data_IF_575016264617
#
_entry.id   IF_575016264617
#
_cell.length_a   1.000
_cell.length_b   1.000
_cell.length_c   1.000
_cell.angle_alpha   90.00
_cell.angle_beta   90.00
_cell.angle_gamma   90.00
#
_symmetry.space_group_name_H-M   'P 1'
#
loop_
_entity.id
_entity.type
_entity.pdbx_description
1 polymer ?
#
# COMPACT_ATOMS: atom_id res chain seq x y z
N UNK A 1 8.57 11.83 -9.44
CA UNK A 1 9.67 10.63 -9.18
C UNK A 1 9.04 9.70 -8.59
N UNK A 2 9.39 8.20 -8.97
CA UNK A 2 8.93 6.87 -8.99
C UNK A 2 9.56 6.62 -7.46
N UNK A 3 10.58 6.98 -6.76
CA UNK A 3 11.10 6.31 -5.49
C UNK A 3 10.78 5.74 -4.92
N UNK A 4 10.72 4.52 -4.32
CA UNK A 4 9.98 3.93 -3.55
C UNK A 4 11.19 3.05 -3.38
N UNK A 5 11.01 1.75 -2.32
CA UNK A 5 11.97 0.47 -1.89
C UNK A 5 10.75 -0.08 -1.02
N UNK A 6 10.99 -1.59 -1.01
CA UNK A 6 10.47 -2.32 0.30
C UNK A 6 10.58 -1.98 1.47
N UNK A 7 9.30 -1.86 2.24
CA UNK A 7 9.05 -1.51 3.18
C UNK A 7 9.47 -0.16 3.92
N UNK A 8 9.72 0.57 3.10
CA UNK A 8 9.71 2.31 3.40
C UNK A 8 9.07 2.50 4.31
N UNK A 9 9.74 3.47 5.43
CA UNK A 9 9.33 3.55 6.81
C UNK A 9 8.34 2.66 7.17
N UNK A 10 9.19 1.60 7.77
CA UNK A 10 9.02 0.25 8.39
C UNK A 10 7.84 0.11 9.64
N UNK A 11 8.08 1.38 10.02
CA UNK A 11 7.16 1.27 11.16
C UNK A 11 5.78 1.21 10.80
N UNK A 12 5.11 1.98 10.00
CA UNK A 12 3.66 1.89 9.16
C UNK A 12 3.64 -0.01 9.20
N UNK A 13 4.48 -0.88 8.51
CA UNK A 13 4.32 -2.14 8.73
C UNK A 13 3.91 -3.13 9.71
N UNK A 14 4.44 -2.13 11.20
CA UNK A 14 4.33 -2.97 12.48
C UNK A 14 3.05 -2.61 13.01
N UNK A 15 2.58 -1.00 12.69
CA UNK A 15 1.38 -0.85 13.06
C UNK A 15 0.08 -1.48 12.14
N UNK A 16 0.29 -1.82 10.94
CA UNK A 16 -0.41 -1.93 10.00
C UNK A 16 -0.98 -3.56 10.34
N UNK A 17 0.19 -4.41 10.59
CA UNK A 17 0.20 -6.22 11.10
C UNK A 17 -0.53 -5.62 12.24
N UNK A 18 -0.08 -5.10 13.55
CA UNK A 18 -0.91 -5.00 14.79
C UNK A 18 -2.31 -4.70 14.97
N UNK A 19 -2.96 -4.34 13.89
CA UNK A 19 -4.34 -3.27 13.04
C UNK A 19 -5.11 -4.73 12.76
N UNK A 20 -4.03 -5.32 11.36
CA UNK A 20 -4.89 -6.31 10.77
C UNK A 20 -5.09 -7.67 11.75
N UNK A 21 -4.54 -7.68 13.06
CA UNK A 21 -4.61 -8.51 14.27
C UNK A 21 -5.39 -8.46 15.04
N UNK A 22 -6.37 -7.24 14.96
CA UNK A 22 -7.25 -6.25 15.94
C UNK A 22 -8.51 -7.25 15.80
N UNK A 23 -9.09 -7.89 14.70
CA UNK A 23 -9.94 -8.27 14.23
C UNK A 23 -9.87 -9.52 14.45
N UNK A 24 -11.36 -10.10 14.32
CA UNK A 24 -11.60 -11.91 14.85
C UNK A 24 -10.96 -12.51 13.41
N UNK A 25 -9.98 -13.63 13.40
CA UNK A 25 -9.63 -14.60 12.07
C UNK A 25 -11.07 -14.96 11.14
N UNK A 26 -10.19 -14.48 9.69
CA UNK A 26 -11.14 -14.95 8.76
C UNK A 26 -11.73 -13.52 8.45
N UNK A 27 -12.33 -12.34 9.18
CA UNK A 27 -12.84 -11.33 9.09
C UNK A 27 -12.08 -10.64 7.64
N UNK A 28 -12.73 -10.26 6.98
CA UNK A 28 -12.42 -9.75 5.46
C UNK A 28 -11.98 -8.15 5.69
N UNK A 29 -10.99 -8.16 4.33
CA UNK A 29 -9.95 -6.47 4.94
C UNK A 29 -9.60 -6.37 3.56
N UNK A 30 -10.41 -4.86 3.42
CA UNK A 30 -10.54 -4.45 1.86
C UNK A 30 -9.26 -2.94 1.95
N UNK A 31 -8.02 -2.76 1.38
CA UNK A 31 -6.95 -2.18 1.60
C UNK A 31 -6.90 -1.63 0.28
N UNK A 32 -6.72 -0.09 0.03
CA UNK A 32 -6.06 0.51 -1.14
C UNK A 32 -4.52 1.18 -0.86
N UNK A 33 -4.09 0.80 -1.85
CA UNK A 33 -2.66 1.69 -2.15
C UNK A 33 -2.71 2.79 -3.54
N UNK A 34 -2.66 4.25 -3.40
CA UNK A 34 -3.33 4.66 -4.18
C UNK A 34 -2.01 5.18 -4.69
N UNK A 35 -0.56 5.29 -4.59
CA UNK A 35 0.57 5.88 -5.00
C UNK A 35 1.68 4.08 -5.29
N UNK A 36 1.19 3.42 -6.20
CA UNK A 36 1.82 2.16 -5.99
C UNK A 36 2.93 1.91 -6.62
N UNK A 37 3.45 2.64 -7.40
CA UNK A 37 4.58 2.83 -8.47
C UNK A 37 5.39 1.52 -8.98
N UNK A 38 6.33 1.43 -8.66
CA UNK A 38 6.72 0.07 -9.55
C UNK A 38 6.20 -1.15 -8.60
N UNK A 39 5.74 -1.05 -7.23
CA UNK A 39 5.22 -2.27 -6.44
C UNK A 39 5.71 -2.58 -5.15
N UNK A 40 6.72 -2.17 -5.06
CA UNK A 40 7.74 -2.16 -3.24
C UNK A 40 6.51 -2.15 -2.28
N UNK A 41 5.85 -1.30 -2.72
CA UNK A 41 4.88 -0.94 -1.42
C UNK A 41 3.74 -1.42 -1.48
N UNK A 42 2.83 -2.00 -2.57
CA UNK A 42 1.93 -2.95 -2.61
C UNK A 42 2.49 -4.49 -2.11
N UNK A 43 3.50 -4.50 -2.56
CA UNK A 43 3.76 -6.23 -2.06
C UNK A 43 4.04 -5.57 -0.66
N UNK A 44 4.74 -5.25 -0.25
CA UNK A 44 5.24 -4.96 1.76
C UNK A 44 4.15 -4.44 2.14
N UNK A 45 2.97 -4.28 1.59
CA UNK A 45 0.95 -4.39 2.47
C UNK A 45 0.93 -6.07 2.24
N UNK A 46 1.12 -6.67 1.14
CA UNK A 46 0.59 -7.59 1.03
C UNK A 46 1.54 -8.95 1.56
N UNK A 47 2.90 -8.70 1.82
CA UNK A 47 3.48 -9.37 2.66
C UNK A 47 3.43 -9.36 4.47
N UNK A 48 3.04 -8.12 4.88
CA UNK A 48 2.28 -7.91 5.56
C UNK A 48 1.16 -8.98 5.96
N UNK A 49 0.18 -8.49 5.54
CA UNK A 49 -1.03 -9.22 5.48
C UNK A 49 -0.85 -10.76 5.40
N UNK A 50 -0.08 -11.66 4.94
CA UNK A 50 0.66 -13.02 4.91
C UNK A 50 0.82 -13.06 5.90
N UNK A 51 2.32 -12.88 6.45
CA UNK A 51 2.66 -12.51 8.22
C UNK A 51 1.52 -12.42 8.90
N UNK A 52 0.51 -11.35 9.12
CA UNK A 52 -0.31 -11.39 10.08
C UNK A 52 -1.21 -12.38 10.42
N UNK A 53 -2.06 -12.57 8.80
CA UNK A 53 -3.20 -13.31 8.80
C UNK A 53 -3.22 -15.30 8.45
N UNK A 54 -1.70 -15.08 7.92
CA UNK A 54 -1.63 -16.51 7.64
C UNK A 54 -1.49 -16.69 5.51
N UNK A 55 -1.31 -17.58 5.42
CA UNK A 55 -0.93 -17.93 4.04
C UNK A 55 -2.43 -17.89 2.93
N UNK A 56 -3.33 -18.05 3.59
CA UNK A 56 -5.17 -18.04 2.78
C UNK A 56 -5.69 -16.47 3.27
N UNK A 57 -5.61 -15.09 3.57
CA UNK A 57 -6.24 -14.35 4.30
C UNK A 57 -7.35 -14.34 3.52
N UNK A 58 -8.37 -13.30 4.29
CA UNK A 58 -9.24 -12.70 3.84
C UNK A 58 -9.37 -11.15 3.47
N UNK A 59 -8.04 -11.66 2.27
CA UNK A 59 -7.55 -9.79 2.22
C UNK A 59 -7.48 -9.48 0.52
N UNK A 60 -8.04 -8.41 0.79
CA UNK A 60 -7.74 -7.81 -0.96
C UNK A 60 -7.00 -6.16 -0.64
N UNK A 61 -6.51 -6.07 -1.72
CA UNK A 61 -5.80 -4.60 -2.09
C UNK A 61 -5.61 -4.56 -3.44
N UNK A 62 -5.97 -3.21 -3.73
CA UNK A 62 -6.39 -2.36 -4.76
C UNK A 62 -5.07 -1.48 -4.66
N UNK A 63 -4.29 -1.75 -5.78
CA UNK A 63 -2.92 -0.71 -5.69
C UNK A 63 -3.25 0.01 -7.05
N UNK A 64 -3.07 1.10 -7.01
CA UNK A 64 -3.11 2.69 -8.30
C UNK A 64 -1.84 3.08 -8.24
N UNK A 65 -2.34 3.53 -9.44
CA UNK A 65 -0.84 4.61 -10.10
C UNK A 65 -1.80 5.46 -11.30
N UNK A 66 -1.64 6.56 -11.18
CA UNK A 66 -1.51 7.52 -12.67
C UNK A 66 -0.74 6.83 -13.87
N UNK A 67 0.54 6.58 -13.81
CA UNK A 67 1.53 5.99 -14.83
C UNK A 67 1.30 4.67 -14.78
N UNK A 68 0.43 3.81 -16.17
CA UNK A 68 0.36 2.81 -16.68
C UNK A 68 1.53 1.84 -16.84
N UNK A 69 2.76 2.48 -17.32
CA UNK A 69 4.00 1.97 -17.23
C UNK A 69 4.42 1.19 -15.93
N UNK A 70 4.40 2.33 -14.46
CA UNK A 70 4.90 1.65 -13.45
C UNK A 70 3.98 0.39 -13.32
N UNK A 71 2.68 0.28 -13.51
CA UNK A 71 1.47 -0.41 -13.11
C UNK A 71 1.90 -1.44 -13.57
N UNK A 72 2.67 -1.56 -14.95
CA UNK A 72 3.11 -3.23 -15.89
C UNK A 72 3.78 -3.36 -15.39
N UNK A 73 4.86 -2.86 -14.91
CA UNK A 73 6.10 -3.26 -13.75
C UNK A 73 6.02 -3.57 -12.44
N UNK A 74 4.85 -3.19 -12.03
CA UNK A 74 4.00 -3.59 -10.40
C UNK A 74 3.40 -4.98 -10.77
N UNK A 75 2.86 -5.18 -11.74
CA UNK A 75 2.22 -6.42 -12.32
C UNK A 75 2.63 -7.36 -12.11
N UNK A 76 4.14 -7.50 -12.88
CA UNK A 76 5.12 -8.43 -13.14
C UNK A 76 5.75 -8.72 -12.20
N UNK A 77 5.99 -7.83 -11.18
CA UNK A 77 6.68 -8.30 -9.89
C UNK A 77 8.23 -8.82 -10.34
N UNK A 78 8.98 -8.43 -10.67
CA UNK A 78 10.53 -8.77 -11.09
C UNK A 78 11.01 -7.04 -10.83
N UNK A 79 12.26 -7.63 -9.81
CA UNK A 79 12.64 -6.88 -9.38
C UNK A 79 14.83 -7.46 -9.30
N UNK A 80 15.56 -6.20 -9.21
CA UNK A 80 16.87 -6.61 -9.30
C UNK A 80 17.05 -7.39 -7.60
N UNK A 81 17.57 -8.47 -7.43
CA UNK A 81 18.34 -8.92 -6.35
C UNK A 81 18.75 -7.77 -5.15
N UNK A 82 19.57 -6.68 -5.61
CA UNK A 82 20.07 -5.10 -4.63
C UNK A 82 18.70 -4.83 -3.85
N UNK A 83 17.48 -4.86 -4.70
CA UNK A 83 16.30 -4.42 -4.45
C UNK A 83 15.64 -5.21 -2.84
N UNK A 84 16.37 -6.29 -2.45
CA UNK A 84 15.44 -6.72 -1.45
C UNK A 84 16.76 -7.66 -0.93
N UNK A 85 17.97 -6.90 -0.31
CA UNK A 85 18.92 -7.24 0.23
C UNK A 85 18.67 -6.65 1.69
N UNK A 86 18.13 -5.49 1.95
CA UNK A 86 17.52 -4.96 3.23
C UNK A 86 16.49 -5.66 4.26
N UNK A 87 15.59 -7.20 3.16
CA UNK A 87 14.91 -7.99 3.75
C UNK A 87 15.90 -8.96 4.89
N UNK A 88 14.60 -9.58 5.88
CA UNK A 88 15.38 -10.52 6.18
C UNK A 88 15.41 -12.22 5.16
N UNK A 89 15.89 -12.93 5.47
CA UNK A 89 16.40 -13.88 4.71
C UNK A 89 15.07 -14.73 4.81
N UNK A 90 13.94 -14.89 5.95
CA UNK A 90 13.57 -15.49 5.65
C UNK A 90 12.06 -14.28 4.95
N UNK A 91 12.13 -13.25 4.11
CA UNK A 91 11.16 -12.88 3.76
C UNK A 91 11.61 -12.90 2.52
N UNK A 92 12.71 -13.05 2.01
CA UNK A 92 13.20 -13.36 1.03
C UNK A 92 12.99 -14.87 0.21
N UNK A 93 12.69 -15.72 1.62
CA UNK A 93 12.86 -17.19 0.72
C UNK A 93 11.19 -17.23 0.59
N UNK A 94 10.16 -16.82 1.90
CA UNK A 94 8.99 -17.01 1.81
C UNK A 94 8.46 -16.37 0.43
N UNK A 95 8.80 -15.08 0.05
CA UNK A 95 8.16 -13.95 -0.89
C UNK A 95 8.82 -14.26 -1.79
N UNK A 96 9.94 -14.87 -1.98
CA UNK A 96 10.62 -14.27 -3.85
C UNK A 96 11.29 -15.88 -4.10
N UNK A 97 11.52 -15.43 -5.95
CA UNK A 97 12.04 -16.70 -6.32
C UNK A 97 13.13 -16.16 -6.99
N UNK A 98 13.95 -16.67 -6.95
CA UNK A 98 15.45 -15.82 -7.22
C UNK A 98 15.83 -16.75 -8.96
N UNK A 99 15.80 -15.49 -9.44
CA UNK A 99 16.78 -16.02 -11.25
C UNK A 99 17.57 -16.72 -11.21
N UNK A 100 17.73 -17.74 -12.63
CA UNK A 100 18.93 -18.68 -12.91
C UNK A 100 19.17 -18.25 -14.60
N UNK A 101 20.00 -18.69 -14.51
CA UNK A 101 20.66 -18.39 -16.17
C UNK A 101 21.01 -16.83 -16.42
N UNK A 102 20.15 -16.59 -17.49
CA UNK A 102 19.75 -15.07 -17.93
C UNK A 102 18.79 -14.27 -17.32
N UNK A 103 18.15 -14.90 -16.40
CA UNK A 103 17.52 -14.08 -15.39
C UNK A 103 18.49 -14.28 -13.97
N UNK A 104 19.78 -14.46 -13.81
CA UNK A 104 20.50 -14.54 -12.58
C UNK A 104 20.72 -13.14 -12.44
N UNK A 105 20.56 -12.53 -10.77
CA UNK A 105 20.72 -11.16 -10.50
C UNK A 105 19.21 -10.69 -10.35
N UNK A 106 18.27 -11.26 -10.85
CA UNK A 106 16.82 -11.11 -10.80
C UNK A 106 15.53 -11.60 -9.98
N UNK A 107 15.11 -11.28 -9.30
CA UNK A 107 14.13 -12.16 -8.31
C UNK A 107 12.41 -11.54 -8.70
N UNK A 108 11.72 -12.62 -8.24
CA UNK A 108 10.01 -12.15 -8.40
C UNK A 108 9.20 -12.58 -7.50
N UNK A 109 8.58 -11.60 -7.16
CA UNK A 109 7.56 -12.05 -6.22
C UNK A 109 6.74 -13.00 -6.80
N UNK A 110 6.52 -14.24 -5.29
CA UNK A 110 5.66 -15.17 -6.08
C UNK A 110 4.43 -14.86 -6.26
N UNK A 111 3.98 -15.91 -6.99
CA UNK A 111 2.67 -15.47 -7.70
C UNK A 111 1.02 -15.29 -6.51
N UNK A 112 1.58 -15.96 -5.08
CA UNK A 112 0.45 -15.63 -4.21
C UNK A 112 0.14 -14.06 -3.83
N UNK A 113 1.37 -13.55 -3.97
CA UNK A 113 1.38 -12.23 -3.47
C UNK A 113 0.12 -11.81 -4.17
N UNK A 114 0.67 -11.73 -5.58
CA UNK A 114 -0.41 -11.28 -7.14
C UNK A 114 -1.62 -11.04 -6.61
N UNK A 115 -1.90 -12.24 -6.68
CA UNK A 115 -3.36 -12.81 -6.61
C UNK A 115 -4.11 -11.93 -5.81
N UNK A 116 -3.53 -11.64 -4.51
CA UNK A 116 -4.14 -10.55 -3.61
C UNK A 116 -4.46 -8.99 -3.94
N UNK A 117 -3.85 -8.69 -5.05
CA UNK A 117 -3.31 -7.42 -5.53
C UNK A 117 -4.37 -6.92 -7.10
N UNK A 118 -5.13 -6.23 -6.80
CA UNK A 118 -5.72 -6.10 -8.26
C UNK A 118 -4.93 -4.52 -8.20
N UNK A 119 -4.20 -4.58 -9.85
CA UNK A 119 -3.85 -3.12 -10.17
C UNK A 119 -4.64 -2.24 -11.24
N UNK A 120 -5.02 -1.15 -10.76
CA UNK A 120 -5.58 -0.30 -12.15
C UNK A 120 -5.44 1.11 -11.55
N UNK A 121 -5.61 2.15 -12.86
CA UNK A 121 -4.67 2.82 -13.10
C UNK A 121 -6.17 4.13 -12.29
N UNK A 122 -5.61 5.07 -11.19
CA UNK A 122 -6.29 6.03 -11.01
C UNK A 122 -5.32 7.32 -10.87
N UNK A 123 -5.89 8.62 -11.12
CA UNK A 123 -5.62 9.80 -10.78
C UNK A 123 -6.48 10.74 -9.74
N UNK A 124 -5.42 10.95 -8.92
CA UNK A 124 -6.11 11.26 -7.39
C UNK A 124 -6.77 12.38 -7.24
N UNK A 125 -6.36 13.45 -8.59
CA UNK A 125 -6.77 15.02 -8.48
C UNK A 125 -8.53 15.18 -9.09
N UNK A 126 -8.64 13.38 -9.86
CA UNK A 126 -10.08 13.54 -10.49
C UNK A 126 -11.06 13.22 -9.51
N UNK A 127 -12.19 12.73 -9.66
CA UNK A 127 -13.24 12.64 -8.81
C UNK A 127 -13.95 11.41 -9.46
N UNK A 128 -13.70 10.96 -10.57
CA UNK A 128 -14.30 9.92 -10.91
C UNK A 128 -13.43 8.42 -10.59
N UNK A 129 -12.97 8.56 -9.23
CA UNK A 129 -12.71 7.12 -8.76
C UNK A 129 -13.46 5.93 -8.81
N UNK A 130 -13.26 4.62 -9.43
CA UNK A 130 -14.00 3.42 -9.40
C UNK A 130 -14.64 2.83 -8.28
N UNK A 131 -14.60 3.30 -7.27
CA UNK A 131 -14.61 2.53 -5.88
C UNK A 131 -16.10 2.51 -5.83
N UNK A 132 -16.95 1.43 -5.86
CA UNK A 132 -18.44 1.50 -5.25
C UNK A 132 -18.09 0.78 -3.51
N UNK A 133 -17.19 0.36 -3.21
CA UNK A 133 -17.07 -0.12 -1.85
C UNK A 133 -16.07 0.85 -1.11
N UNK A 134 -16.65 0.79 0.45
CA UNK A 134 -15.27 1.81 1.16
C UNK A 134 -14.19 0.45 1.56
N UNK A 135 -13.00 1.23 2.01
CA UNK A 135 -11.82 1.00 2.15
C UNK A 135 -11.84 0.57 3.80
N UNK A 136 -10.93 -0.54 4.39
CA UNK A 136 -10.99 -0.37 5.53
C UNK A 136 -9.54 0.17 6.06
N UNK A 137 -8.55 0.01 5.22
CA UNK A 137 -6.85 0.67 5.45
C UNK A 137 -7.31 1.70 3.85
N UNK A 138 -6.66 2.87 3.86
CA UNK A 138 -5.43 3.38 2.51
C UNK A 138 -4.25 4.02 2.68
N UNK A 139 -3.11 3.50 2.22
CA UNK A 139 -2.13 3.95 1.78
C UNK A 139 -1.99 4.82 1.14
N UNK A 140 -1.55 6.53 1.31
CA UNK A 140 -1.43 7.16 -0.21
C UNK A 140 -0.05 7.83 0.48
N UNK A 141 0.70 7.48 0.66
CA UNK A 141 1.88 7.87 1.21
C UNK A 141 3.08 8.62 0.18
N UNK A 142 3.91 9.50 0.18
CA UNK A 142 4.61 10.36 -0.41
C UNK A 142 4.05 10.72 -1.81
N UNK A 143 3.41 10.83 -1.98
CA UNK A 143 2.28 11.31 -3.06
C UNK A 143 1.47 13.24 -2.56
N UNK A 144 0.85 13.24 -1.77
CA UNK A 144 0.07 14.40 -1.72
C UNK A 144 1.30 15.56 -1.60
N UNK A 145 2.55 15.11 -1.29
CA UNK A 145 3.95 16.39 -1.44
C UNK A 145 3.80 17.23 -2.53
N UNK A 146 3.44 16.39 -3.67
CA UNK A 146 3.45 16.99 -4.97
C UNK A 146 2.22 17.89 -5.05
N UNK A 147 1.37 18.24 -4.84
CA UNK A 147 0.02 18.69 -4.54
C UNK A 147 -0.35 20.22 -3.77
N UNK A 148 -0.62 21.26 -4.31
CA UNK A 148 -0.92 22.32 -3.58
C UNK A 148 -1.96 22.26 -2.47
N UNK A 149 -2.14 23.05 -1.18
CA UNK A 149 -3.35 22.63 -0.13
C UNK A 149 -4.47 22.51 -0.98
N UNK A 150 -4.67 23.65 -1.49
CA UNK A 150 -6.34 23.08 -2.01
C UNK A 150 -6.89 21.81 -2.72
N UNK A 151 -5.56 21.45 -3.14
CA UNK A 151 -6.09 19.91 -3.92
C UNK A 151 -5.77 18.92 -2.89
N UNK A 152 -4.65 18.73 -1.81
CA UNK A 152 -4.28 17.82 -0.96
C UNK A 152 -5.81 18.12 -0.09
N UNK A 153 -6.37 18.78 -0.10
CA UNK A 153 -7.45 19.15 1.00
C UNK A 153 -8.80 18.17 0.09
N UNK A 154 -8.80 18.40 -1.25
CA UNK A 154 -10.06 17.55 -1.98
C UNK A 154 -9.41 15.99 -2.13
N UNK A 155 -8.55 15.85 -2.46
CA UNK A 155 -8.06 14.32 -2.25
C UNK A 155 -8.05 13.54 -1.04
N UNK A 156 -8.22 14.65 0.46
CA UNK A 156 -8.29 13.92 1.65
C UNK A 156 -9.63 13.62 1.66
N UNK A 157 -10.49 14.72 1.58
CA UNK A 157 -12.15 14.79 1.43
C UNK A 157 -12.71 13.64 0.89
N UNK A 158 -12.07 13.06 -0.60
CA UNK A 158 -12.39 11.64 -1.30
C UNK A 158 -12.13 10.46 -0.58
N UNK A 159 -10.83 10.05 -0.22
CA UNK A 159 -10.07 9.21 0.51
C UNK A 159 -11.10 8.98 2.30
N UNK A 160 -11.61 10.40 2.38
CA UNK A 160 -12.61 9.94 3.90
C UNK A 160 -13.97 9.49 3.06
N UNK A 161 -13.94 9.90 2.27
CA UNK A 161 -15.81 9.11 1.45
C UNK A 161 -15.40 7.75 1.61
N UNK A 162 -14.16 6.83 0.98
CA UNK A 162 -13.96 5.67 0.27
C UNK A 162 -13.24 5.06 1.69
N UNK A 163 -12.91 5.45 2.94
CA UNK A 163 -12.47 4.86 3.98
C UNK A 163 -14.03 4.75 4.57
N UNK A 164 -13.92 3.78 5.09
CA UNK A 164 -15.31 3.02 6.69
C UNK A 164 -14.71 4.39 7.48
N UNK A 165 -15.98 4.33 8.37
CA UNK A 165 -15.95 5.27 9.56
C UNK A 165 -14.99 4.17 10.12
N UNK A 166 -13.70 5.01 11.03
CA UNK A 166 -12.64 4.31 12.09
C UNK A 166 -11.82 3.33 11.35
N UNK A 167 -11.70 3.39 10.00
CA UNK A 167 -10.64 3.21 8.91
C UNK A 167 -9.99 3.97 9.02
N UNK A 168 -8.22 3.51 8.74
CA UNK A 168 -6.84 4.16 8.70
C UNK A 168 -6.41 4.19 7.93
N UNK A 169 -5.78 5.52 7.50
CA UNK A 169 -4.76 6.27 6.48
C UNK A 169 -3.59 6.61 6.88
N UNK A 170 -2.40 5.92 6.11
CA UNK A 170 -1.43 6.10 6.32
C UNK A 170 -0.89 7.03 5.11
N UNK A 171 0.21 8.21 5.88
CA UNK A 171 0.44 8.81 4.75
C UNK A 171 2.38 8.78 5.24
N UNK A 172 2.95 9.63 4.19
CA UNK A 172 4.31 9.61 3.99
C UNK A 172 4.69 10.63 5.31
N UNK A 173 6.22 10.33 5.86
CA UNK A 173 6.23 10.86 7.04
C UNK A 173 6.83 12.70 6.97
N UNK A 174 7.22 12.93 5.53
CA UNK A 174 6.65 14.42 5.65
C UNK A 174 5.26 14.92 4.98
N UNK A 175 4.83 14.10 4.95
CA UNK A 175 2.74 14.86 5.15
C UNK A 175 2.08 14.78 6.36
N UNK A 176 1.60 16.29 6.58
CA UNK A 176 1.45 16.95 7.84
C UNK A 176 -0.25 16.80 7.34
N UNK A 177 -1.22 16.64 7.92
CA UNK A 177 -2.69 16.91 7.58
C UNK A 177 -3.76 17.57 8.89
N UNK A 178 -2.80 18.55 9.36
CA UNK A 178 -3.35 19.13 10.76
C UNK A 178 -4.05 19.79 10.81
N UNK A 179 -4.56 20.37 9.42
CA UNK A 179 -5.95 21.22 8.99
C UNK A 179 -7.14 20.79 8.44
N UNK A 180 -6.99 19.29 8.62
CA UNK A 180 -7.69 18.65 8.33
C UNK A 180 -8.56 17.59 9.08
N UNK A 181 -8.09 17.99 10.10
CA UNK A 181 -8.59 17.33 12.49
C UNK A 181 -9.90 17.12 11.77
N UNK A 182 -10.62 17.98 11.18
CA UNK A 182 -12.49 17.48 10.90
C UNK A 182 -13.04 15.89 10.20
N UNK A 183 -11.95 15.83 9.45
CA UNK A 183 -11.79 14.58 8.43
C UNK A 183 -11.27 13.27 9.40
N UNK A 184 -9.90 13.71 10.04
CA UNK A 184 -9.27 12.54 10.49
C UNK A 184 -8.66 12.96 11.50
N UNK A 185 -8.63 11.63 12.97
CA UNK A 185 -7.79 12.11 14.12
C UNK A 185 -6.22 11.50 13.68
N UNK A 186 -5.51 12.00 14.38
CA UNK A 186 -3.83 11.66 14.66
C UNK A 186 -4.46 10.35 15.22
N UNK A 187 -3.37 9.20 14.89
CA UNK A 187 -3.38 7.84 15.68
C UNK A 187 -1.79 7.85 16.37
N UNK A 188 -0.85 8.49 15.64
CA UNK A 188 0.29 7.93 15.70
C UNK A 188 1.52 8.49 14.74
N UNK A 189 2.71 8.10 14.37
CA UNK A 189 3.63 9.09 13.56
C UNK A 189 2.71 8.71 11.69
N UNK A 190 2.11 10.25 11.28
CA UNK A 190 1.48 9.45 9.84
C UNK A 190 0.32 9.11 10.03
N UNK A 191 -0.15 8.30 10.54
CA UNK A 191 -1.33 7.36 10.83
C UNK A 191 -2.45 7.78 11.57
N UNK A 192 -3.78 8.30 10.50
CA UNK A 192 -4.61 9.07 10.88
C UNK A 192 -5.82 7.97 10.89
N UNK A 193 -7.01 7.98 11.39
CA UNK A 193 -8.43 7.62 11.34
C UNK A 193 -9.24 8.04 11.08
N UNK A 194 -10.43 7.52 10.11
CA UNK A 194 -11.00 8.27 9.57
C UNK A 194 -12.79 8.68 10.76
N UNK A 195 -12.73 10.26 11.23
CA UNK A 195 -13.81 10.49 11.69
C UNK A 195 -15.19 10.45 11.33
#
# INVERSE_FOLDING_TARGET
TNLTSFFRESHHFDIFSAHLRSRPAGAPWSVWCSAASTGEEPYSIVMTALEALGNNPAFKLTASDIDSRVLATAAQGVYRLESITGLTQERMQRFFLRGKGSNAGMVRVKPELGRLIDFISVNLIRDDWPFREPFDVVFCRNVMIYFDGPTQRRVLERIHRVLKPGGMLFVGHAENFSESRDLFTLRGKTVYERR
#
